data_IF_447566782532
#
_entry.id   IF_447566782532
#
_cell.length_a   1.000
_cell.length_b   1.000
_cell.length_c   1.000
_cell.angle_alpha   90.00
_cell.angle_beta   90.00
_cell.angle_gamma   90.00
#
_symmetry.space_group_name_H-M   'P 1'
#
loop_
_entity.id
_entity.type
_entity.pdbx_description
1 polymer ?
#
# COMPACT_ATOMS: atom_id res chain seq x y z
N UNK A 1 22.26 40.95 34.99
CA UNK A 1 21.67 40.97 35.86
C UNK A 1 20.32 40.88 35.51
N UNK A 2 19.62 39.86 35.65
CA UNK A 2 18.44 39.18 36.48
C UNK A 2 17.17 40.05 35.79
N UNK A 3 15.97 39.72 35.12
CA UNK A 3 15.64 37.92 35.58
C UNK A 3 14.50 37.44 35.02
N UNK A 4 14.40 36.38 34.20
CA UNK A 4 13.09 35.49 34.11
C UNK A 4 12.09 35.92 33.37
N UNK A 5 12.34 35.47 31.84
CA UNK A 5 11.70 35.39 30.35
C UNK A 5 11.59 33.97 29.94
N UNK A 6 11.43 33.27 30.50
CA UNK A 6 11.69 31.86 29.59
C UNK A 6 10.01 31.10 30.12
N UNK A 7 9.69 31.15 28.31
CA UNK A 7 9.00 30.69 27.24
C UNK A 7 8.23 28.91 28.55
N UNK A 8 6.77 29.19 28.53
CA UNK A 8 6.24 28.22 29.08
C UNK A 8 6.16 27.49 27.46
N UNK A 9 7.17 26.26 27.63
CA UNK A 9 6.87 25.49 26.64
C UNK A 9 5.44 24.87 27.41
N UNK A 10 4.02 25.12 26.36
CA UNK A 10 3.29 24.05 26.81
C UNK A 10 3.49 22.80 25.44
N UNK A 11 4.15 21.98 26.07
CA UNK A 11 4.85 19.83 25.44
C UNK A 11 2.93 19.98 25.11
N UNK A 12 2.33 19.86 23.95
CA UNK A 12 0.60 19.99 23.95
C UNK A 12 0.97 18.14 24.10
N UNK A 13 0.77 17.35 24.72
CA UNK A 13 0.85 15.99 25.33
C UNK A 13 0.01 15.68 24.60
N UNK A 14 -0.35 14.68 23.72
CA UNK A 14 -1.26 14.16 22.80
C UNK A 14 -2.24 13.31 23.67
N UNK A 15 -3.64 13.76 23.81
CA UNK A 15 -4.41 13.39 24.71
C UNK A 15 -4.60 11.67 24.73
N UNK A 16 -4.58 11.11 25.38
CA UNK A 16 -4.93 9.26 25.92
C UNK A 16 -5.59 8.81 24.94
N UNK A 17 -7.11 9.58 24.35
CA UNK A 17 -7.88 8.99 23.56
C UNK A 17 -7.33 8.90 22.11
N UNK A 18 -6.30 10.49 21.59
CA UNK A 18 -5.73 10.36 20.91
C UNK A 18 -4.35 9.81 20.32
N UNK A 19 -3.90 8.73 21.51
CA UNK A 19 -3.13 8.19 21.90
C UNK A 19 -3.79 6.33 21.04
N UNK A 20 -4.94 6.32 21.65
CA UNK A 20 -5.17 4.95 21.40
C UNK A 20 -5.94 5.23 19.95
N UNK A 21 -6.30 5.99 18.99
CA UNK A 21 -6.90 6.32 17.56
C UNK A 21 -5.70 6.40 16.94
N UNK A 22 -4.82 6.77 17.05
CA UNK A 22 -3.58 6.33 16.35
C UNK A 22 -2.40 5.02 16.47
N UNK A 23 -3.11 4.17 17.29
CA UNK A 23 -2.61 2.87 17.69
C UNK A 23 -3.35 1.98 17.06
N UNK A 24 -4.49 2.29 16.95
CA UNK A 24 -5.77 1.76 15.95
C UNK A 24 -5.08 1.76 15.01
N UNK A 25 -4.79 3.10 14.50
CA UNK A 25 -4.27 3.33 12.79
C UNK A 25 -3.28 3.05 12.47
N UNK A 26 -2.30 2.86 13.03
CA UNK A 26 -0.89 2.05 13.18
C UNK A 26 -0.87 0.44 13.11
N UNK A 27 -1.92 -0.11 13.78
CA UNK A 27 -2.12 -1.52 13.54
C UNK A 27 -2.63 -1.99 12.03
N UNK A 28 -2.96 -1.05 10.97
CA UNK A 28 -3.77 -0.10 10.02
C UNK A 28 -2.64 -0.66 9.08
N UNK A 29 -1.23 0.62 9.28
CA UNK A 29 -0.49 0.61 8.68
C UNK A 29 0.31 -0.66 8.94
N UNK A 30 0.32 -1.93 10.19
CA UNK A 30 1.36 -2.42 9.81
C UNK A 30 0.24 -3.99 8.93
N UNK A 31 -0.66 -3.83 8.99
CA UNK A 31 -1.90 -4.98 8.34
C UNK A 31 -1.46 -4.72 6.46
N UNK A 32 -1.79 -3.24 6.66
CA UNK A 32 -0.90 -3.07 4.85
C UNK A 32 0.02 -3.25 4.27
N UNK A 33 1.36 -3.45 4.91
CA UNK A 33 3.16 -3.49 5.05
C UNK A 33 3.23 -5.17 5.16
N UNK A 34 2.33 -5.92 5.67
CA UNK A 34 2.15 -7.64 5.71
C UNK A 34 1.32 -7.92 4.24
N UNK A 35 0.72 -6.69 3.72
CA UNK A 35 -0.23 -8.33 2.55
C UNK A 35 0.63 -7.89 1.55
N UNK A 36 1.18 -9.46 1.19
CA UNK A 36 1.68 -9.68 0.36
C UNK A 36 0.67 -10.76 -0.78
N UNK A 37 0.15 -11.23 0.12
CA UNK A 37 -0.79 -12.42 -0.66
C UNK A 37 -1.21 -11.90 -1.99
N UNK A 38 -1.77 -11.01 -2.70
CA UNK A 38 -2.12 -10.51 -3.52
C UNK A 38 -0.80 -10.76 -4.94
N UNK A 39 0.42 -10.57 -4.47
CA UNK A 39 1.90 -10.59 -5.21
C UNK A 39 1.96 -12.33 -5.34
N UNK A 40 1.37 -12.93 -4.13
CA UNK A 40 2.11 -13.88 -4.08
C UNK A 40 1.80 -15.54 -4.98
N UNK A 41 0.77 -15.18 -5.64
CA UNK A 41 0.33 -16.01 -6.56
C UNK A 41 0.64 -16.06 -8.01
N UNK A 42 1.22 -14.88 -8.42
CA UNK A 42 1.69 -14.17 -9.23
C UNK A 42 3.11 -14.66 -9.37
N UNK A 43 3.77 -14.39 -8.66
CA UNK A 43 5.39 -14.73 -7.77
C UNK A 43 5.23 -16.65 -8.64
N UNK A 44 4.20 -17.23 -7.54
CA UNK A 44 4.02 -18.99 -7.74
C UNK A 44 4.27 -19.13 -9.08
N UNK A 45 2.74 -18.25 -10.17
CA UNK A 45 3.25 -18.77 -11.15
C UNK A 45 4.30 -18.62 -12.29
N UNK A 46 5.26 -18.02 -11.63
CA UNK A 46 6.62 -17.77 -13.03
C UNK A 46 7.38 -18.47 -11.72
N UNK A 47 7.63 -19.65 -11.18
CA UNK A 47 8.65 -20.60 -10.46
C UNK A 47 9.14 -21.43 -11.19
N UNK A 48 9.81 -21.83 -11.42
CA UNK A 48 10.36 -22.92 -12.19
C UNK A 48 9.85 -24.07 -11.53
N UNK A 49 9.48 -25.26 -12.32
CA UNK A 49 8.39 -26.63 -11.55
C UNK A 49 9.32 -27.20 -10.56
N UNK A 50 10.92 -27.29 -10.88
CA UNK A 50 11.09 -28.16 -10.12
C UNK A 50 12.43 -27.49 -9.39
N UNK A 51 12.29 -27.44 -7.50
CA UNK A 51 11.96 -27.85 -6.89
C UNK A 51 9.98 -27.51 -6.99
N UNK A 52 9.21 -27.93 -6.01
CA UNK A 52 7.86 -28.07 -5.94
C UNK A 52 7.88 -26.20 -5.23
N UNK A 53 6.77 -25.79 -6.24
CA UNK A 53 6.62 -23.75 -5.78
C UNK A 53 6.05 -24.27 -4.40
N UNK A 54 5.51 -24.62 -3.45
CA UNK A 54 5.64 -24.57 -2.05
C UNK A 54 6.47 -24.51 -1.30
N UNK A 55 7.33 -25.43 -1.62
CA UNK A 55 8.96 -25.23 -1.17
C UNK A 55 9.32 -23.97 -1.16
N UNK A 56 10.33 -23.77 -2.82
CA UNK A 56 10.58 -22.41 -2.73
C UNK A 56 9.76 -21.45 -2.39
N UNK A 57 8.38 -20.97 -2.45
CA UNK A 57 7.67 -20.39 -1.82
C UNK A 57 7.83 -20.23 -0.22
N UNK A 58 8.00 -20.83 0.19
CA UNK A 58 7.67 -21.51 2.40
C UNK A 58 9.05 -20.65 2.09
N UNK A 59 10.10 -21.11 1.69
CA UNK A 59 11.24 -20.68 1.72
C UNK A 59 11.87 -19.25 1.58
N UNK A 60 11.09 -19.25 0.42
CA UNK A 60 11.77 -17.39 0.58
C UNK A 60 10.79 -16.44 1.11
N UNK A 61 9.26 -16.68 1.23
CA UNK A 61 8.25 -15.95 2.13
C UNK A 61 8.85 -16.13 3.85
N UNK A 62 9.26 -17.08 4.44
CA UNK A 62 10.23 -16.52 5.82
C UNK A 62 11.15 -15.95 5.26
N UNK A 63 12.22 -16.24 4.76
CA UNK A 63 13.64 -15.33 4.56
C UNK A 63 13.07 -13.49 3.97
N UNK A 64 12.00 -13.56 3.43
CA UNK A 64 11.71 -12.32 2.70
C UNK A 64 10.68 -11.63 4.13
N UNK A 65 9.82 -12.40 5.00
CA UNK A 65 9.21 -11.64 6.23
C UNK A 65 10.18 -11.47 7.27
N UNK A 66 10.93 -12.42 7.61
CA UNK A 66 12.07 -11.91 8.35
C UNK A 66 13.04 -10.86 8.37
N UNK A 67 13.20 -10.68 7.39
CA UNK A 67 14.10 -9.78 6.75
C UNK A 67 13.20 -8.01 7.18
N UNK A 68 12.26 -8.25 6.54
CA UNK A 68 11.52 -7.12 6.34
C UNK A 68 10.97 -6.87 7.47
N UNK A 69 10.73 -7.81 8.83
CA UNK A 69 10.41 -7.72 10.06
C UNK A 69 11.23 -6.98 10.80
N UNK A 70 12.60 -7.84 10.62
CA UNK A 70 13.57 -7.32 11.29
C UNK A 70 13.88 -5.52 10.97
N UNK A 71 14.05 -5.45 9.64
CA UNK A 71 13.83 -3.56 9.17
C UNK A 71 13.26 -2.80 9.30
N UNK A 72 11.43 -3.07 9.84
CA UNK A 72 10.53 -2.33 9.99
C UNK A 72 10.59 -2.32 12.03
N UNK A 73 11.18 -3.09 12.57
CA UNK A 73 11.57 -3.09 13.90
C UNK A 73 12.48 -2.44 14.31
N UNK A 74 13.63 -2.51 13.37
CA UNK A 74 14.57 -1.18 13.71
C UNK A 74 14.33 0.08 13.26
N UNK A 75 13.58 0.00 11.86
CA UNK A 75 13.12 1.70 11.58
C UNK A 75 12.54 2.33 12.91
N UNK A 76 11.18 1.13 13.07
CA UNK A 76 10.40 1.85 14.39
C UNK A 76 11.03 1.96 15.19
N UNK A 77 11.85 1.39 15.84
CA UNK A 77 12.62 1.24 17.06
C UNK A 77 13.76 3.09 17.35
N UNK A 78 13.95 2.84 16.27
CA UNK A 78 14.82 3.72 16.08
C UNK A 78 14.63 5.30 15.81
N UNK A 79 13.40 5.14 14.95
CA UNK A 79 12.68 6.17 14.28
C UNK A 79 12.25 6.57 16.05
N UNK A 80 11.40 5.94 16.59
CA UNK A 80 10.94 6.43 17.66
C UNK A 80 11.92 6.68 18.60
N UNK A 81 13.41 5.96 19.01
CA UNK A 81 13.99 6.66 19.79
C UNK A 81 14.72 8.20 19.68
N UNK A 82 14.67 8.42 18.28
CA UNK A 82 15.31 9.83 17.75
C UNK A 82 14.18 11.09 17.75
N UNK A 83 12.79 10.45 17.76
CA UNK A 83 11.34 11.48 17.88
C UNK A 83 10.47 11.50 18.57
N UNK A 84 10.30 10.41 19.35
CA UNK A 84 9.68 9.96 20.37
C UNK A 84 8.03 10.11 20.06
N UNK A 85 7.17 10.55 20.75
CA UNK A 85 5.85 10.77 20.55
C UNK A 85 5.24 11.87 18.92
N UNK A 86 6.47 12.63 19.08
CA UNK A 86 6.20 13.19 17.42
C UNK A 86 6.95 12.84 16.43
N UNK A 87 6.91 11.86 16.14
CA UNK A 87 7.13 10.70 15.07
C UNK A 87 6.28 11.36 14.07
N UNK A 88 6.75 12.04 12.49
CA UNK A 88 6.15 11.94 11.90
C UNK A 88 5.99 10.41 11.10
N UNK A 89 4.56 10.79 10.17
CA UNK A 89 3.81 9.27 9.38
C UNK A 89 4.62 9.06 8.58
N UNK A 90 5.08 10.26 7.91
CA UNK A 90 5.96 10.50 6.58
C UNK A 90 7.58 10.56 6.75
N UNK A 91 8.42 9.93 7.11
CA UNK A 91 9.92 10.51 7.93
C UNK A 91 10.62 11.33 7.03
N UNK A 92 10.00 11.43 5.33
CA UNK A 92 10.42 12.10 4.41
C UNK A 92 9.73 13.24 3.93
N UNK A 93 8.87 13.40 4.31
CA UNK A 93 7.38 14.74 4.61
C UNK A 93 8.64 15.83 5.61
N UNK A 94 8.33 16.83 5.06
CA UNK A 94 9.66 18.03 5.35
C UNK A 94 9.15 18.53 6.97
N UNK A 95 8.76 17.83 7.45
CA UNK A 95 8.15 18.08 9.15
C UNK A 95 9.25 16.95 9.85
N UNK A 96 9.87 16.37 9.80
CA UNK A 96 11.07 15.52 10.23
C UNK A 96 12.26 15.67 10.48
N UNK A 97 12.94 16.40 9.07
CA UNK A 97 14.49 16.25 8.99
C UNK A 97 14.71 17.61 7.98
N UNK A 98 15.34 18.31 8.58
CA UNK A 98 15.53 19.55 7.63
C UNK A 98 17.14 20.05 7.26
N UNK A 99 18.15 18.99 7.79
CA UNK A 99 19.28 19.00 7.28
C UNK A 99 20.08 17.45 8.02
N UNK A 100 20.76 17.13 6.97
CA UNK A 100 20.92 17.72 5.76
C UNK A 100 20.47 17.43 4.40
N UNK A 101 20.16 18.46 3.45
CA UNK A 101 19.10 18.19 2.51
C UNK A 101 18.99 17.16 1.34
N UNK A 102 20.58 17.12 1.13
CA UNK A 102 21.48 16.00 -0.05
C UNK A 102 20.92 14.66 0.60
N UNK A 103 21.16 14.39 2.03
CA UNK A 103 20.15 12.93 2.01
C UNK A 103 19.27 12.90 2.19
N UNK A 104 18.11 13.92 2.20
CA UNK A 104 16.92 13.91 1.86
C UNK A 104 16.23 13.25 0.40
N UNK A 105 16.86 14.03 -0.28
CA UNK A 105 16.97 13.96 -1.81
C UNK A 105 17.24 12.97 -2.52
N UNK A 106 18.40 12.18 -2.17
CA UNK A 106 18.81 10.70 -2.22
C UNK A 106 17.94 10.00 -1.87
N UNK A 107 17.25 9.80 -0.89
CA UNK A 107 16.54 9.63 0.28
C UNK A 107 14.86 9.66 -0.91
N UNK A 108 14.21 10.56 -1.86
CA UNK A 108 13.00 10.69 -2.30
C UNK A 108 13.67 10.07 -4.15
N UNK A 109 14.66 10.30 -4.15
CA UNK A 109 15.11 9.81 -5.45
C UNK A 109 14.82 8.21 -5.45
N UNK A 110 15.88 7.42 -4.52
CA UNK A 110 15.52 6.18 -4.53
C UNK A 110 13.87 5.84 -4.19
N UNK A 111 12.81 6.76 -3.53
CA UNK A 111 11.69 5.84 -3.15
C UNK A 111 10.77 6.53 -4.47
N UNK A 112 11.29 7.44 -5.31
CA UNK A 112 10.93 7.64 -6.62
C UNK A 112 10.80 6.57 -7.78
N UNK A 113 12.20 6.04 -7.91
CA UNK A 113 12.53 5.36 -8.40
C UNK A 113 11.84 3.38 -8.43
N UNK A 114 11.86 3.51 -6.66
CA UNK A 114 10.84 2.14 -6.54
C UNK A 114 9.51 2.15 -6.74
N UNK A 115 8.66 3.34 -6.72
CA UNK A 115 7.42 3.66 -6.93
C UNK A 115 6.98 3.54 -8.14
N UNK A 116 8.10 4.22 -9.46
CA UNK A 116 8.15 3.41 -10.87
C UNK A 116 7.81 2.55 -11.30
N UNK A 117 8.78 1.82 -10.63
CA UNK A 117 8.83 -0.04 -10.58
C UNK A 117 7.02 -0.40 -10.18
N UNK A 118 7.11 -0.18 -8.92
CA UNK A 118 5.94 -0.73 -8.50
C UNK A 118 4.36 -0.43 -9.20
N UNK A 119 4.27 1.23 -9.32
CA UNK A 119 3.50 1.58 -10.01
C UNK A 119 2.99 0.18 -11.15
N UNK A 120 4.22 0.17 -12.39
CA UNK A 120 3.93 -0.46 -13.59
C UNK A 120 3.43 -1.59 -12.76
N UNK A 121 4.32 -3.20 -12.05
CA UNK A 121 4.11 -4.31 -11.66
C UNK A 121 2.34 -4.03 -11.20
N UNK A 122 1.90 -3.21 -10.64
CA UNK A 122 0.21 -3.30 -9.97
C UNK A 122 -1.02 -2.21 -11.12
N UNK A 123 -0.29 -1.52 -11.93
CA UNK A 123 -1.12 -1.04 -12.86
C UNK A 123 -1.81 -2.04 -14.00
N UNK A 124 -0.25 -2.82 -14.42
CA UNK A 124 -0.55 -3.93 -15.50
C UNK A 124 -1.80 -4.95 -15.55
N UNK A 125 -2.21 -5.72 -13.92
CA UNK A 125 -3.56 -6.53 -14.29
C UNK A 125 -5.14 -5.47 -14.11
N UNK A 126 -4.50 -4.35 -13.74
CA UNK A 126 -6.16 -3.78 -14.34
C UNK A 126 -5.76 -2.97 -15.29
N UNK A 127 -5.11 -2.44 -16.13
CA UNK A 127 -4.87 -2.32 -17.89
C UNK A 127 -5.44 -3.54 -18.27
N UNK A 128 -5.04 -4.58 -17.98
CA UNK A 128 -5.44 -5.95 -18.98
C UNK A 128 -6.77 -6.14 -18.95
N UNK A 129 -7.45 -6.31 -17.53
CA UNK A 129 -8.71 -6.83 -17.36
C UNK A 129 -9.48 -5.89 -18.16
N UNK A 130 -9.18 -4.64 -17.80
CA UNK A 130 -10.24 -3.13 -18.54
C UNK A 130 -10.32 -3.49 -20.27
N UNK A 131 -8.84 -3.73 -20.64
CA UNK A 131 -8.58 -3.54 -21.97
C UNK A 131 -9.31 -5.43 -22.24
N UNK A 132 -9.19 -5.84 -21.81
CA UNK A 132 -9.91 -7.70 -22.56
C UNK A 132 -11.18 -7.48 -21.96
N UNK A 133 -11.53 -6.99 -20.84
CA UNK A 133 -13.35 -6.61 -20.74
C UNK A 133 -13.94 -6.20 -21.72
N UNK A 134 -13.74 -5.01 -22.19
CA UNK A 134 -14.09 -4.14 -23.45
C UNK A 134 -13.75 -4.92 -24.70
N UNK A 135 -12.80 -5.37 -24.94
CA UNK A 135 -12.46 -6.22 -26.42
C UNK A 135 -13.40 -7.56 -26.47
N UNK A 136 -13.70 -8.04 -25.33
CA UNK A 136 -14.50 -9.26 -25.58
C UNK A 136 -16.01 -8.90 -25.42
N UNK A 137 -16.51 -7.20 -24.43
CA UNK A 137 -17.50 -7.21 -24.92
C UNK A 137 -18.03 -5.93 -25.83
N UNK A 138 -17.03 -5.36 -26.43
CA UNK A 138 -17.21 -4.59 -27.74
C UNK A 138 -16.59 -4.93 -29.00
N UNK A 139 -16.27 -5.94 -29.26
CA UNK A 139 -15.59 -6.53 -30.64
C UNK A 139 -15.86 -5.86 -31.99
N UNK A 140 -17.21 -5.48 -32.31
CA UNK A 140 -17.62 -4.22 -33.09
C UNK A 140 -16.81 -3.14 -33.43
N UNK A 141 -16.57 -2.69 -32.32
CA UNK A 141 -16.25 -1.25 -32.13
C UNK A 141 -14.56 -0.98 -32.74
N UNK A 142 -13.63 -0.83 -33.32
CA UNK A 142 -12.76 -0.77 -34.25
C UNK A 142 -11.93 0.26 -33.48
N UNK A 143 -12.62 1.62 -32.34
CA UNK A 143 -11.53 1.88 -31.46
C UNK A 143 -11.08 0.96 -30.57
N UNK A 144 -11.52 0.25 -30.05
CA UNK A 144 -11.05 -0.72 -28.90
C UNK A 144 -10.30 -2.11 -29.66
N UNK A 145 -10.45 -2.39 -31.01
CA UNK A 145 -10.26 -3.66 -31.55
C UNK A 145 -8.87 -3.18 -32.44
N UNK A 146 -8.96 -2.21 -32.99
CA UNK A 146 -7.94 -1.93 -34.05
C UNK A 146 -7.16 -1.06 -33.57
N UNK A 147 -5.73 -2.41 -33.68
CA UNK A 147 -4.05 -1.87 -33.33
C UNK A 147 -3.31 -1.28 -34.91
N UNK A 148 -3.10 0.21 -34.30
CA UNK A 148 -2.56 0.78 -35.44
C UNK A 148 -0.94 0.79 -35.36
N UNK A 149 -0.45 0.42 -36.78
CA UNK A 149 0.88 0.49 -36.59
C UNK A 149 1.59 1.57 -37.00
N UNK A 150 2.75 2.41 -35.94
CA UNK A 150 3.18 3.62 -36.17
C UNK A 150 4.77 3.34 -36.40
N UNK A 151 5.56 3.25 -37.61
CA UNK A 151 6.53 3.21 -37.51
C UNK A 151 7.62 4.97 -37.41
N UNK A 152 8.20 4.50 -36.68
CA UNK A 152 8.86 5.94 -36.07
C UNK A 152 10.28 5.82 -37.26
N UNK A 153 10.38 6.63 -37.86
CA UNK A 153 11.64 6.70 -38.83
C UNK A 153 12.51 6.74 -38.22
N UNK A 154 12.98 7.66 -37.12
CA UNK A 154 14.20 8.07 -36.60
C UNK A 154 15.09 6.52 -35.60
N UNK A 155 14.12 5.89 -35.43
CA UNK A 155 14.50 4.48 -34.31
C UNK A 155 14.49 3.24 -34.96
N UNK A 156 15.02 3.31 -36.42
CA UNK A 156 16.10 2.07 -37.00
C UNK A 156 14.86 1.68 -37.54
N UNK A 157 13.60 1.67 -37.40
CA UNK A 157 12.21 1.33 -38.56
C UNK A 157 11.31 0.44 -37.49
N UNK A 158 11.67 0.53 -36.15
CA UNK A 158 10.98 -0.13 -35.19
C UNK A 158 9.37 0.44 -35.68
N UNK A 159 8.43 -0.90 -35.30
CA UNK A 159 6.68 -0.65 -35.67
C UNK A 159 6.18 -0.69 -34.10
N UNK A 160 5.69 0.51 -33.88
CA UNK A 160 5.14 0.30 -32.57
C UNK A 160 3.26 -0.23 -33.02
N UNK A 161 2.76 -0.77 -32.01
CA UNK A 161 1.47 -1.21 -32.25
C UNK A 161 0.54 -0.17 -31.20
N UNK A 162 0.14 0.70 -31.65
CA UNK A 162 -0.73 1.64 -30.85
C UNK A 162 -2.27 1.43 -31.16
N UNK A 163 -2.79 1.41 -29.49
CA UNK A 163 -4.67 1.23 -29.79
C UNK A 163 -4.71 2.23 -29.70
N UNK A 164 -6.06 3.26 -29.87
CA UNK A 164 -6.15 4.25 -29.32
C UNK A 164 -7.23 4.21 -27.82
N UNK A 165 -7.55 3.17 -27.62
CA UNK A 165 -8.61 3.37 -26.45
C UNK A 165 -7.64 2.67 -25.59
N UNK A 166 -6.46 1.86 -25.85
CA UNK A 166 -5.11 1.56 -24.62
C UNK A 166 -4.70 2.90 -24.19
N UNK A 167 -4.47 3.81 -25.25
CA UNK A 167 -3.66 5.22 -24.90
C UNK A 167 -4.56 6.00 -24.26
N UNK A 168 -5.56 6.20 -24.81
CA UNK A 168 -6.94 6.85 -24.11
C UNK A 168 -7.29 6.60 -22.70
N UNK A 169 -7.44 5.72 -22.27
CA UNK A 169 -7.71 4.81 -21.06
C UNK A 169 -6.51 4.87 -20.28
N UNK A 170 -5.30 3.94 -20.38
CA UNK A 170 -4.29 4.28 -19.69
C UNK A 170 -3.64 5.95 -19.11
N UNK A 171 -3.81 7.12 -20.21
CA UNK A 171 -3.94 8.05 -19.68
C UNK A 171 -4.77 8.91 -18.70
N UNK A 172 -6.28 8.66 -19.35
CA UNK A 172 -7.12 8.99 -18.12
C UNK A 172 -6.87 8.22 -16.37
N UNK A 173 -6.50 7.09 -16.80
CA UNK A 173 -6.00 6.36 -15.57
C UNK A 173 -5.39 7.44 -14.65
N UNK A 174 -4.07 7.68 -15.82
CA UNK A 174 -3.13 7.95 -14.64
C UNK A 174 -3.15 9.22 -13.87
N UNK A 175 -4.45 10.20 -15.09
CA UNK A 175 -5.16 11.32 -14.99
C UNK A 175 -5.74 11.41 -13.57
N UNK A 176 -6.82 10.49 -13.46
CA UNK A 176 -7.69 10.50 -12.57
C UNK A 176 -6.71 9.72 -11.31
N UNK A 177 -5.62 9.47 -11.05
CA UNK A 177 -5.14 8.15 -9.99
C UNK A 177 -4.23 10.11 -9.44
N UNK A 178 -3.90 10.38 -10.56
CA UNK A 178 -3.01 11.80 -10.10
C UNK A 178 -4.03 13.16 -9.45
N UNK A 179 -5.10 13.09 -10.36
CA UNK A 179 -5.90 14.10 -9.42
C UNK A 179 -5.90 13.58 -7.85
N UNK A 180 -6.68 12.00 -7.57
CA UNK A 180 -7.09 11.54 -6.20
C UNK A 180 -5.56 12.00 -5.13
N UNK A 181 -4.74 11.55 -5.96
CA UNK A 181 -3.20 11.86 -4.72
C UNK A 181 -3.32 13.32 -4.43
N UNK A 182 -3.73 13.97 -5.12
CA UNK A 182 -3.53 15.52 -4.88
C UNK A 182 -4.36 16.03 -4.09
N UNK A 183 -5.86 15.52 -3.88
CA UNK A 183 -6.95 15.93 -2.88
C UNK A 183 -6.87 15.14 -1.83
N UNK A 184 -5.95 13.74 -1.91
CA UNK A 184 -6.06 13.03 -0.14
C UNK A 184 -4.18 12.77 0.11
N UNK A 185 -3.65 14.15 -0.03
CA UNK A 185 -2.53 13.69 0.51
C UNK A 185 -1.77 13.28 1.85
N UNK A 186 -3.03 12.05 2.43
CA UNK A 186 -2.80 12.07 3.67
C UNK A 186 -2.14 9.92 3.82
N UNK A 187 -1.41 10.69 3.28
CA UNK A 187 -0.52 8.60 3.05
C UNK A 187 -0.88 7.70 4.09
N UNK A 188 -0.22 7.86 5.68
CA UNK A 188 -0.40 6.66 6.39
C UNK A 188 -1.94 6.64 6.88
N UNK A 189 -3.10 8.00 6.80
CA UNK A 189 -4.32 7.77 6.84
C UNK A 189 -4.96 6.24 5.94
N UNK A 190 -4.87 6.89 4.29
CA UNK A 190 -5.30 6.15 3.42
C UNK A 190 -4.35 4.83 3.32
N UNK A 191 -3.22 4.97 3.65
CA UNK A 191 -2.79 3.11 3.58
C UNK A 191 -3.35 2.60 5.19
N UNK A 192 -3.19 2.57 6.31
CA UNK A 192 -4.31 2.17 7.17
C UNK A 192 -5.65 1.47 6.68
N UNK A 193 -6.33 2.71 6.30
CA UNK A 193 -7.34 2.19 5.63
C UNK A 193 -7.42 1.24 4.46
N UNK A 194 -6.73 1.44 3.63
CA UNK A 194 -6.48 0.25 2.68
C UNK A 194 -5.87 -0.88 3.42
N UNK A 195 -5.21 -0.91 4.52
CA UNK A 195 -4.67 -2.39 5.17
C UNK A 195 -5.86 -2.85 5.82
N UNK A 196 -6.67 -2.22 6.49
CA UNK A 196 -7.75 -2.46 7.03
C UNK A 196 -8.67 -3.80 6.75
N UNK A 197 -8.94 -2.59 5.65
CA UNK A 197 -10.36 -3.40 4.38
C UNK A 197 -9.66 -4.15 3.39
N UNK A 198 -8.32 -4.20 2.96
CA UNK A 198 -7.91 -5.47 2.15
C UNK A 198 -7.61 -7.00 2.94
N UNK A 199 -6.66 -6.35 4.41
CA UNK A 199 -6.07 -7.51 5.38
C UNK A 199 -6.91 -9.04 5.92
N UNK A 200 -8.47 -8.68 6.57
CA UNK A 200 -8.74 -9.85 6.69
C UNK A 200 -9.43 -10.35 5.14
N UNK A 201 -10.19 -9.70 4.65
CA UNK A 201 -10.83 -10.48 3.36
C UNK A 201 -10.02 -11.14 3.05
N UNK A 202 -8.76 -10.56 2.08
CA UNK A 202 -7.94 -10.79 0.94
C UNK A 202 -6.77 -11.70 1.62
N UNK A 203 -6.28 -11.27 2.74
CA UNK A 203 -5.03 -12.05 3.61
C UNK A 203 -5.11 -13.05 4.11
N UNK A 204 -6.34 -13.01 4.96
CA UNK A 204 -6.74 -13.91 6.39
C UNK A 204 -7.94 -14.77 5.67
N UNK A 205 -8.87 -14.34 5.56
CA UNK A 205 -10.39 -14.94 5.15
C UNK A 205 -10.16 -16.36 4.41
N UNK A 206 -10.15 -15.65 2.77
CA UNK A 206 -9.66 -16.05 1.63
C UNK A 206 -8.76 -17.21 1.62
N UNK A 207 -7.66 -17.20 1.83
CA UNK A 207 -6.67 -18.47 2.43
C UNK A 207 -6.77 -18.95 3.26
N UNK A 208 -7.90 -18.80 4.12
CA UNK A 208 -8.05 -19.65 5.42
C UNK A 208 -9.16 -20.58 4.76
N UNK A 209 -10.35 -20.02 4.43
CA UNK A 209 -11.82 -20.74 4.00
C UNK A 209 -11.17 -21.66 2.66
N UNK A 210 -9.78 -21.38 1.61
CA UNK A 210 -9.77 -22.26 0.64
C UNK A 210 -8.77 -23.41 1.21
N UNK A 211 -8.32 -23.38 2.46
CA UNK A 211 -7.52 -24.03 2.88
C UNK A 211 -8.29 -25.74 3.45
N UNK A 212 -9.77 -24.92 4.38
CA UNK A 212 -10.30 -25.14 4.70
C UNK A 212 -11.26 -26.75 3.78
N UNK A 213 -11.51 -25.80 2.80
CA UNK A 213 -12.12 -25.87 1.84
C UNK A 213 -11.72 -27.39 0.85
N UNK A 214 -10.37 -27.04 0.85
CA UNK A 214 -9.33 -27.95 0.41
C UNK A 214 -9.07 -29.50 1.54
N UNK A 215 -8.52 -28.70 2.58
CA UNK A 215 -8.52 -29.99 3.36
C UNK A 215 -9.33 -31.24 3.92
N UNK A 216 -10.64 -30.88 4.25
CA UNK A 216 -11.71 -31.99 3.54
C UNK A 216 -12.15 -31.81 5.48
N UNK A 217 -11.67 -31.16 6.42
CA UNK A 217 -11.47 -31.62 7.65
C UNK A 217 -12.92 -32.00 8.14
N UNK A 218 -12.73 -32.75 9.09
CA UNK A 218 -13.84 -33.78 9.90
C UNK A 218 -14.57 -32.41 10.68
N UNK A 219 -15.62 -32.83 10.71
CA UNK A 219 -17.05 -31.53 10.93
C UNK A 219 -16.59 -31.12 12.90
N UNK A 220 -15.19 -31.14 13.69
CA UNK A 220 -15.03 -30.92 14.83
C UNK A 220 -13.60 -31.08 14.53
N UNK A 221 -12.81 -30.38 13.85
CA UNK A 221 -11.14 -30.68 14.08
C UNK A 221 -10.70 -29.23 14.68
N UNK A 222 -9.96 -29.31 15.60
CA UNK A 222 -9.56 -28.34 16.24
C UNK A 222 -8.63 -27.78 15.83
N UNK A 223 -8.02 -28.13 14.27
CA UNK A 223 -7.26 -27.38 13.37
C UNK A 223 -8.08 -26.41 12.49
N UNK A 224 -9.74 -26.77 12.20
CA UNK A 224 -10.18 -26.35 11.58
C UNK A 224 -11.08 -24.87 12.30
N UNK A 225 -10.83 -25.05 14.01
CA UNK A 225 -11.85 -24.03 14.78
C UNK A 225 -10.58 -23.08 15.31
N UNK A 226 -9.41 -23.76 15.05
CA UNK A 226 -8.07 -22.40 15.52
C UNK A 226 -8.10 -21.84 14.09
N UNK A 227 -8.09 -22.07 13.21
CA UNK A 227 -7.87 -21.34 11.78
C UNK A 227 -9.31 -20.29 11.86
N UNK A 228 -10.54 -20.74 11.88
CA UNK A 228 -11.29 -19.91 12.14
C UNK A 228 -11.60 -18.97 13.06
N UNK A 229 -10.83 -19.48 14.55
CA UNK A 229 -10.87 -18.56 15.71
C UNK A 229 -9.76 -17.51 15.35
N UNK A 230 -8.54 -17.96 14.48
CA UNK A 230 -7.79 -16.87 14.02
C UNK A 230 -8.26 -16.17 12.81
N UNK A 231 -8.87 -16.51 12.01
CA UNK A 231 -9.86 -15.42 11.08
C UNK A 231 -10.48 -14.24 11.62
N UNK A 232 -11.16 -14.56 12.30
CA UNK A 232 -12.45 -14.04 13.38
C UNK A 232 -11.63 -12.82 14.24
N UNK A 233 -10.25 -13.22 14.78
CA UNK A 233 -9.56 -12.63 15.52
C UNK A 233 -8.59 -11.26 14.48
N UNK A 234 -8.47 -11.67 13.31
CA UNK A 234 -7.83 -11.10 12.39
C UNK A 234 -9.08 -9.71 12.28
N UNK A 235 -10.26 -10.37 11.80
CA UNK A 235 -11.66 -9.27 11.77
C UNK A 235 -11.88 -8.44 12.77
N UNK A 236 -11.85 -8.81 14.35
CA UNK A 236 -11.65 -7.76 14.87
C UNK A 236 -10.53 -6.63 14.56
N UNK A 237 -9.24 -6.85 14.96
CA UNK A 237 -7.94 -6.24 14.24
C UNK A 237 -8.51 -5.71 13.37
N UNK A 238 -8.78 -6.06 11.90
CA UNK A 238 -9.62 -5.12 10.84
C UNK A 238 -10.36 -4.18 10.95
N UNK A 239 -11.39 -4.17 11.78
CA UNK A 239 -12.27 -3.52 12.49
C UNK A 239 -11.64 -2.27 13.71
N UNK A 240 -11.20 -2.48 14.01
CA UNK A 240 -10.31 -1.86 15.16
C UNK A 240 -8.89 -1.04 14.64
N UNK A 241 -8.42 -1.71 13.38
CA UNK A 241 -7.81 -0.63 12.49
C UNK A 241 -8.53 0.87 11.75
N UNK A 242 -9.52 0.08 11.24
CA UNK A 242 -10.71 0.90 10.26
C UNK A 242 -11.13 1.31 11.23
N UNK A 243 -11.78 1.44 12.11
CA UNK A 243 -12.43 3.03 13.06
C UNK A 243 -11.13 3.97 13.02
N UNK A 244 -9.85 3.48 13.23
CA UNK A 244 -8.52 4.17 14.05
C UNK A 244 -8.40 5.22 12.39
N UNK A 245 -8.60 4.49 11.29
CA UNK A 245 -8.25 5.24 10.25
C UNK A 245 -9.03 6.21 10.22
N UNK A 246 -10.54 6.03 10.13
CA UNK A 246 -11.30 6.82 9.66
C UNK A 246 -11.53 7.83 10.52
N UNK A 247 -11.25 7.17 12.57
CA UNK A 247 -10.86 9.15 13.02
C UNK A 247 -9.69 9.76 12.62
N UNK A 248 -8.90 9.45 12.09
CA UNK A 248 -7.88 9.63 11.72
C UNK A 248 -7.76 10.77 10.34
N UNK A 249 -8.88 9.75 9.49
CA UNK A 249 -9.14 10.85 8.04
C UNK A 249 -10.12 12.09 8.60
N UNK A 250 -11.15 11.96 9.24
CA UNK A 250 -11.96 12.68 9.86
C UNK A 250 -11.13 14.22 10.50
N UNK A 251 -10.00 13.72 11.25
CA UNK A 251 -9.27 14.69 11.91
C UNK A 251 -8.15 15.50 10.39
N UNK A 252 -7.78 14.89 10.05
CA UNK A 252 -7.30 15.39 8.60
C UNK A 252 -7.91 15.91 7.51
N UNK A 253 -9.60 15.96 7.63
CA UNK A 253 -10.17 16.41 6.78
C UNK A 253 -10.45 17.80 7.23
N UNK A 254 -10.55 17.77 8.93
CA UNK A 254 -10.80 19.19 9.65
C UNK A 254 -10.42 20.36 9.09
N UNK A 255 -8.90 20.16 8.92
CA UNK A 255 -7.73 20.82 8.77
C UNK A 255 -7.52 21.52 7.16
N UNK A 256 -7.85 20.46 6.89
CA UNK A 256 -7.53 20.45 5.26
C UNK A 256 -7.90 21.07 4.41
N UNK A 257 -7.48 22.15 3.79
CA UNK A 257 -8.14 23.06 2.44
C UNK A 257 -7.49 22.82 1.23
N UNK A 258 -8.57 22.40 0.27
CA UNK A 258 -8.04 22.01 -1.04
C UNK A 258 -7.25 23.14 -1.62
N UNK A 259 -6.50 23.40 -2.18
CA UNK A 259 -5.66 24.09 -3.07
C UNK A 259 -5.27 25.46 -3.18
N UNK A 260 -5.33 25.85 -1.41
CA UNK A 260 -4.94 26.67 -0.97
C UNK A 260 -2.98 26.63 -1.19
N UNK A 261 -2.64 27.37 -1.55
CA UNK A 261 -0.70 27.49 -1.75
C UNK A 261 -0.68 28.43 0.31
N UNK A 262 0.10 27.58 1.10
CA UNK A 262 0.76 28.87 1.82
C UNK A 262 1.73 29.97 1.50
N UNK A 263 1.11 31.37 1.12
CA UNK A 263 1.49 32.50 0.50
C UNK A 263 2.62 32.29 1.81
#
# INVERSE_FOLDING_TARGET
MNEGGEASGTSTTVSEAQRLWRIFQAIGDIAFAYTYSTVLIEIQDTLKSSPAENKTMKRASFEGISTTTIFYLLCGCVGYAAFGEHAPGDLLSGSGFYQPLWLLNVANVCVAIHLIGAYQVFAQPIFSFVETSCRQRWPEVKFVTTDHQITIPFLGGTSFHVNWFRLTWRSAYVAVTTVLAMLLPFFNVILSLIGAASFWPLTVYLPVEMYIARAKFPKFSVSSMCLQALSFICLLVSLVAAAGSVEGLIQSLKTYHPFKNEA
#
